data_IF_303321702944
#
_entry.id   IF_303321702944
#
_cell.length_a   1.000
_cell.length_b   1.000
_cell.length_c   1.000
_cell.angle_alpha   90.00
_cell.angle_beta   90.00
_cell.angle_gamma   90.00
#
_symmetry.space_group_name_H-M   'P 1'
#
loop_
_entity.id
_entity.type
_entity.pdbx_description
1 polymer ?
#
# COMPACT_ATOMS: atom_id res chain seq x y z
N UNK A 1 -22.66 0.08 31.68
CA UNK A 1 -22.79 1.52 31.21
C UNK A 1 -22.11 1.55 30.07
N UNK A 2 -23.00 1.86 28.87
CA UNK A 2 -22.38 2.74 27.71
C UNK A 2 -21.14 2.77 27.13
N UNK A 3 -20.56 1.94 26.21
CA UNK A 3 -19.29 2.39 25.70
C UNK A 3 -19.56 2.58 24.05
N UNK A 4 -21.26 2.17 23.73
CA UNK A 4 -21.90 1.98 22.60
C UNK A 4 -21.89 3.08 21.68
N UNK A 5 -21.65 3.78 21.86
CA UNK A 5 -21.96 5.68 21.22
C UNK A 5 -20.87 6.39 20.25
N UNK A 6 -19.62 5.88 20.60
CA UNK A 6 -18.37 7.15 19.86
C UNK A 6 -17.60 6.34 18.65
N UNK A 7 -18.29 5.62 18.19
CA UNK A 7 -18.10 5.13 16.81
C UNK A 7 -18.90 5.34 15.30
N UNK A 8 -19.43 6.57 15.39
CA UNK A 8 -20.19 7.48 14.63
C UNK A 8 -19.19 7.93 13.79
N UNK A 9 -18.40 7.78 12.71
CA UNK A 9 -17.51 8.12 11.82
C UNK A 9 -18.11 9.86 11.49
N UNK A 10 -17.34 10.48 12.15
CA UNK A 10 -17.83 12.34 12.24
C UNK A 10 -18.60 12.38 10.89
N UNK A 11 -19.29 13.43 10.54
CA UNK A 11 -19.71 13.68 9.24
C UNK A 11 -19.14 14.61 8.48
N UNK A 12 -17.95 15.09 9.22
CA UNK A 12 -16.57 15.78 9.14
C UNK A 12 -15.88 14.88 8.07
N UNK A 13 -15.43 13.68 9.05
CA UNK A 13 -14.82 12.54 7.89
C UNK A 13 -14.95 12.10 6.43
N UNK A 14 -16.47 12.13 6.36
CA UNK A 14 -17.37 11.85 5.61
C UNK A 14 -16.99 13.20 4.11
N UNK A 15 -17.49 14.17 4.73
CA UNK A 15 -17.53 15.48 4.11
C UNK A 15 -16.06 15.62 3.09
N UNK A 16 -14.44 15.42 4.50
CA UNK A 16 -13.41 15.75 4.23
C UNK A 16 -13.14 14.75 2.70
N UNK A 17 -13.41 13.12 3.34
CA UNK A 17 -13.16 12.26 2.35
C UNK A 17 -13.93 12.44 0.96
N UNK A 18 -15.08 13.06 1.03
CA UNK A 18 -15.56 13.50 -0.28
C UNK A 18 -15.16 14.55 -1.15
N UNK A 19 -14.66 15.53 -0.39
CA UNK A 19 -13.53 16.70 -0.82
C UNK A 19 -12.18 16.26 -1.64
N UNK A 20 -11.60 15.03 -1.11
CA UNK A 20 -10.33 14.52 -1.10
C UNK A 20 -10.30 13.74 -2.57
N UNK A 21 -11.62 13.29 -2.38
CA UNK A 21 -11.97 12.37 -3.86
C UNK A 21 -12.27 12.92 -4.89
N UNK A 22 -13.04 14.40 -4.70
CA UNK A 22 -13.64 15.41 -5.70
C UNK A 22 -12.28 16.38 -6.08
N UNK A 23 -10.85 16.21 -4.94
CA UNK A 23 -9.55 17.09 -5.79
C UNK A 23 -9.10 15.62 -6.91
N UNK A 24 -9.13 14.07 -6.18
CA UNK A 24 -8.29 13.78 -6.42
C UNK A 24 -8.82 13.33 -8.24
N UNK A 25 -10.33 13.44 -8.35
CA UNK A 25 -11.06 13.62 -9.89
C UNK A 25 -10.62 14.83 -10.83
N UNK A 26 -10.16 16.00 -10.45
CA UNK A 26 -9.92 17.15 -10.73
C UNK A 26 -8.12 16.37 -11.37
N UNK A 27 -7.28 15.81 -10.44
CA UNK A 27 -6.30 15.84 -10.81
C UNK A 27 -6.51 14.42 -12.09
N UNK A 28 -7.36 13.89 -11.63
CA UNK A 28 -7.58 12.31 -13.06
C UNK A 28 -8.12 12.56 -14.44
N UNK A 29 -8.94 14.17 -14.23
CA UNK A 29 -9.08 14.79 -15.17
C UNK A 29 -8.16 15.84 -16.12
N UNK A 30 -7.23 16.28 -15.02
CA UNK A 30 -6.22 17.23 -15.58
C UNK A 30 -4.98 16.31 -16.25
N UNK A 31 -4.91 15.16 -15.81
CA UNK A 31 -3.88 14.03 -16.26
C UNK A 31 -4.23 13.16 -17.53
N UNK A 32 -5.76 13.29 -17.69
CA UNK A 32 -5.88 12.85 -18.70
C UNK A 32 -6.07 14.09 -19.89
N UNK A 33 -6.20 15.24 -19.71
CA UNK A 33 -5.93 16.25 -21.02
C UNK A 33 -5.20 17.02 -21.20
N UNK A 34 -3.42 16.69 -20.12
CA UNK A 34 -2.47 17.04 -20.54
C UNK A 34 -1.18 16.28 -19.96
N UNK A 35 -1.25 15.21 -20.27
CA UNK A 35 -0.19 14.48 -19.00
C UNK A 35 0.10 15.31 -17.52
N UNK A 36 -0.07 14.41 -16.56
CA UNK A 36 0.80 15.11 -15.17
C UNK A 36 1.97 15.02 -15.16
N UNK A 37 3.05 15.44 -14.50
CA UNK A 37 4.69 15.20 -13.92
C UNK A 37 4.57 14.81 -12.81
N UNK A 38 5.86 14.87 -12.33
CA UNK A 38 5.48 13.82 -11.08
C UNK A 38 5.72 15.05 -9.83
N UNK A 39 6.21 16.17 -10.26
CA UNK A 39 6.16 17.66 -9.88
C UNK A 39 4.95 17.93 -9.39
N UNK A 40 3.82 18.09 -10.51
CA UNK A 40 2.37 18.88 -10.28
C UNK A 40 1.83 17.68 -9.68
N UNK A 41 1.89 16.33 -9.14
CA UNK A 41 0.92 15.78 -8.86
C UNK A 41 1.43 15.57 -7.10
N UNK A 42 3.13 15.69 -6.97
CA UNK A 42 3.40 16.29 -5.56
C UNK A 42 2.82 17.64 -5.35
N UNK A 43 3.00 18.94 -5.96
CA UNK A 43 2.33 19.78 -5.69
C UNK A 43 1.16 19.62 -5.33
N UNK A 44 0.07 18.99 -6.00
CA UNK A 44 -1.24 18.93 -5.36
C UNK A 44 -1.49 18.26 -4.67
N UNK A 45 -1.01 16.99 -4.55
CA UNK A 45 -1.13 16.55 -3.09
C UNK A 45 -1.03 17.35 -1.83
N UNK A 46 0.07 18.32 -1.82
CA UNK A 46 0.45 18.91 -0.70
C UNK A 46 -0.59 20.14 -0.49
N UNK A 47 -1.57 20.44 -1.64
CA UNK A 47 -2.23 20.97 -1.46
C UNK A 47 -3.48 20.79 -0.77
N UNK A 48 -3.97 19.13 -0.87
CA UNK A 48 -5.37 18.37 -0.96
C UNK A 48 -5.02 18.53 0.96
N UNK A 49 -3.34 17.91 1.33
CA UNK A 49 -3.40 17.94 2.78
C UNK A 49 -2.96 19.08 3.50
N UNK A 50 -2.83 19.98 2.99
CA UNK A 50 -3.09 21.06 3.74
C UNK A 50 -4.53 21.73 4.06
N UNK A 51 -5.52 21.53 2.89
CA UNK A 51 -6.65 21.44 3.04
C UNK A 51 -7.77 20.32 3.75
N UNK A 52 -7.08 19.20 4.26
CA UNK A 52 -7.76 17.76 4.47
C UNK A 52 -7.33 17.66 6.12
N UNK A 53 -6.50 18.13 6.44
CA UNK A 53 -5.40 17.76 7.60
C UNK A 53 -6.35 16.72 9.29
N UNK A 54 -7.78 16.62 9.34
CA UNK A 54 -8.36 15.96 10.22
C UNK A 54 -9.01 14.56 9.63
N UNK A 55 -8.80 13.86 8.64
CA UNK A 55 -9.33 12.58 7.80
C UNK A 55 -8.29 11.32 8.57
N UNK A 56 -7.15 11.48 8.44
CA UNK A 56 -6.34 10.74 8.90
C UNK A 56 -5.94 10.34 10.37
N UNK A 57 -6.21 11.03 10.91
CA UNK A 57 -6.28 11.22 12.50
C UNK A 57 -7.78 10.48 13.04
N UNK A 58 -8.81 10.84 12.26
CA UNK A 58 -9.99 10.49 12.81
C UNK A 58 -9.76 8.71 12.63
N UNK A 59 -9.01 7.95 11.44
CA UNK A 59 -9.23 6.69 11.20
C UNK A 59 -8.62 5.99 12.44
N UNK A 60 -7.40 6.64 12.73
CA UNK A 60 -6.59 5.94 13.46
C UNK A 60 -7.22 6.21 15.08
N UNK A 61 -7.63 7.06 15.44
CA UNK A 61 -8.37 6.77 16.58
C UNK A 61 -9.49 5.99 16.62
N UNK A 62 -9.88 5.45 15.86
CA UNK A 62 -11.37 4.28 15.59
C UNK A 62 -10.17 3.00 16.41
N UNK A 63 -9.49 2.80 15.98
CA UNK A 63 -8.30 1.29 16.08
C UNK A 63 -7.57 1.05 17.09
N UNK A 64 -7.64 0.13 17.91
CA UNK A 64 -7.13 -0.28 19.03
C UNK A 64 -5.83 0.06 18.64
N UNK A 65 -5.10 0.63 19.46
CA UNK A 65 -3.55 1.21 19.60
C UNK A 65 -2.57 0.35 20.60
N UNK A 66 -1.97 -0.81 20.04
CA UNK A 66 -1.27 -1.80 20.58
C UNK A 66 -0.12 -1.29 20.98
N UNK A 67 0.24 -1.34 22.80
CA UNK A 67 2.11 -0.98 23.13
C UNK A 67 2.26 -2.84 22.71
N UNK A 68 3.43 -2.62 22.28
CA UNK A 68 4.69 -4.31 22.67
C UNK A 68 5.20 -4.20 23.37
N UNK A 69 4.87 -3.34 24.39
CA UNK A 69 5.75 -3.40 25.71
C UNK A 69 5.73 -4.38 26.86
N UNK A 70 4.26 -5.62 26.71
CA UNK A 70 4.14 -6.61 27.32
C UNK A 70 4.34 -8.02 26.77
N UNK A 71 4.94 -7.99 25.22
CA UNK A 71 4.68 -9.21 24.80
C UNK A 71 6.27 -9.76 24.90
N UNK A 72 6.56 -10.99 25.48
CA UNK A 72 7.56 -12.04 25.81
C UNK A 72 8.23 -12.64 24.46
N UNK A 73 7.43 -12.66 23.47
CA UNK A 73 8.44 -13.43 22.01
C UNK A 73 8.00 -13.10 21.03
N UNK A 74 8.79 -12.90 19.88
CA UNK A 74 8.48 -12.50 18.68
C UNK A 74 6.74 -12.91 17.82
N UNK A 75 6.67 -14.23 18.32
CA UNK A 75 5.16 -14.75 17.99
C UNK A 75 4.05 -13.83 18.72
N UNK A 76 4.17 -13.53 19.82
CA UNK A 76 3.55 -12.37 20.90
C UNK A 76 3.26 -10.89 20.24
N UNK A 77 4.39 -10.67 19.46
CA UNK A 77 4.42 -9.45 18.99
C UNK A 77 3.35 -9.68 18.23
N UNK A 78 4.13 -10.27 17.01
CA UNK A 78 3.47 -10.85 15.81
C UNK A 78 1.57 -10.99 15.76
N UNK A 79 1.47 -11.95 16.53
CA UNK A 79 -0.45 -12.05 16.86
C UNK A 79 -0.79 -11.26 17.80
N UNK A 80 -0.12 -9.73 17.89
CA UNK A 80 -0.86 -8.61 18.87
C UNK A 80 -1.16 -7.45 17.24
N UNK A 81 0.07 -7.66 16.67
CA UNK A 81 0.32 -6.24 15.57
C UNK A 81 -0.36 -6.48 14.33
N UNK A 82 -0.50 -8.14 13.92
CA UNK A 82 -0.75 -8.13 12.57
C UNK A 82 -2.23 -9.02 12.39
N UNK A 83 -2.93 -8.46 13.66
CA UNK A 83 -3.93 -8.63 13.79
C UNK A 83 -5.46 -7.62 13.35
N UNK A 84 -5.65 -8.25 12.33
CA UNK A 84 -7.24 -7.73 11.22
C UNK A 84 -7.54 -6.38 12.56
N UNK A 85 -7.55 -6.18 13.59
CA UNK A 85 -8.14 -4.98 14.38
C UNK A 85 -7.54 -4.67 14.97
N UNK A 86 -6.15 -4.72 15.07
CA UNK A 86 -5.14 -3.36 15.53
C UNK A 86 -4.63 -2.88 14.43
N UNK A 87 -4.28 -1.69 15.34
CA UNK A 87 -3.43 -0.44 14.48
C UNK A 87 -2.02 -0.16 15.21
N UNK A 88 -1.07 -0.45 14.56
CA UNK A 88 0.49 0.36 15.05
C UNK A 88 0.08 1.42 14.59
N UNK A 89 0.28 3.20 15.36
CA UNK A 89 0.66 4.31 14.79
C UNK A 89 2.14 4.03 13.70
N UNK A 90 1.73 4.30 12.88
CA UNK A 90 3.02 4.56 11.59
C UNK A 90 3.06 6.23 11.23
N UNK A 91 2.11 7.01 11.75
CA UNK A 91 1.69 8.14 10.81
C UNK A 91 3.09 9.02 11.38
N UNK A 92 3.57 9.17 12.21
CA UNK A 92 4.61 9.84 12.78
C UNK A 92 5.71 9.86 11.52
N UNK A 93 6.52 8.41 11.02
CA UNK A 93 7.07 8.55 9.89
C UNK A 93 6.78 8.68 8.49
N UNK A 94 5.52 8.84 8.05
CA UNK A 94 4.75 9.63 7.24
C UNK A 94 4.62 10.97 7.12
N UNK A 95 4.34 11.55 8.09
CA UNK A 95 4.09 12.89 8.24
C UNK A 95 5.82 13.29 7.56
N UNK A 96 6.45 12.87 8.89
CA UNK A 96 8.02 13.39 8.79
C UNK A 96 8.36 13.68 7.22
N UNK A 97 8.04 12.24 6.56
CA UNK A 97 8.51 12.17 5.39
C UNK A 97 7.51 13.44 4.69
N UNK A 98 6.35 13.48 4.91
CA UNK A 98 5.67 14.82 4.01
C UNK A 98 5.79 16.20 4.29
N UNK A 99 6.26 16.45 6.09
CA UNK A 99 7.15 17.93 5.85
C UNK A 99 8.18 17.94 5.35
N UNK A 100 8.80 17.20 5.63
CA UNK A 100 10.14 17.28 4.91
C UNK A 100 10.24 17.40 2.78
N UNK A 101 9.28 16.61 2.38
CA UNK A 101 8.68 17.26 0.77
C UNK A 101 8.60 18.54 0.44
N UNK A 102 7.95 18.92 1.55
CA UNK A 102 7.21 20.42 1.50
C UNK A 102 8.14 21.35 1.36
N UNK A 103 9.37 21.32 1.96
CA UNK A 103 10.73 22.52 2.14
C UNK A 103 12.05 21.60 1.08
N UNK A 104 11.80 20.01 0.29
CA UNK A 104 12.74 19.80 -0.68
C UNK A 104 12.38 20.32 -2.02
N UNK A 105 13.85 20.37 -2.75
CA UNK A 105 13.85 20.99 -4.41
C UNK A 105 13.71 20.01 -4.63
N UNK A 106 12.15 20.13 -5.38
CA UNK A 106 11.19 18.57 -6.36
C UNK A 106 12.41 18.20 -7.42
N UNK A 107 13.28 18.82 -8.13
CA UNK A 107 14.18 18.68 -9.27
C UNK A 107 15.05 17.94 -8.43
N UNK A 108 15.41 17.65 -7.55
CA UNK A 108 16.73 16.68 -7.56
C UNK A 108 15.73 15.28 -6.37
N UNK A 109 14.76 15.51 -6.52
CA UNK A 109 13.96 14.31 -5.97
C UNK A 109 13.91 13.07 -6.82
N UNK A 110 14.64 12.01 -6.21
CA UNK A 110 14.46 10.19 -6.61
C UNK A 110 13.36 9.64 -6.49
N UNK A 111 13.19 8.98 -7.42
CA UNK A 111 12.10 7.84 -6.88
C UNK A 111 12.74 6.74 -6.28
N UNK A 112 12.37 6.39 -5.41
CA UNK A 112 12.82 4.85 -4.57
C UNK A 112 11.91 3.12 -5.10
N UNK A 113 13.23 2.26 -5.63
CA UNK A 113 12.36 0.89 -6.00
C UNK A 113 12.03 0.37 -4.59
N UNK A 114 10.60 -0.03 -5.02
CA UNK A 114 10.05 -0.55 -3.55
C UNK A 114 9.62 -1.96 -4.25
N UNK A 115 9.59 -2.14 -5.02
CA UNK A 115 8.91 -3.94 -5.50
C UNK A 115 9.49 -3.92 -6.97
N UNK A 116 9.55 -5.44 -7.19
CA UNK A 116 10.06 -5.94 -8.75
C UNK A 116 9.74 -7.43 -8.99
N UNK A 117 9.12 -7.40 -9.78
CA UNK A 117 8.45 -8.45 -10.01
C UNK A 117 8.21 -8.82 -11.63
N UNK A 118 7.68 -10.09 -12.29
CA UNK A 118 7.61 -10.37 -13.69
C UNK A 118 6.63 -9.53 -14.78
N UNK A 119 5.99 -8.84 -13.82
CA UNK A 119 4.59 -7.93 -14.55
C UNK A 119 5.23 -6.71 -14.70
N UNK A 120 6.58 -5.66 -13.88
CA UNK A 120 6.84 -4.40 -13.53
C UNK A 120 7.49 -4.30 -12.61
N UNK A 121 7.99 -2.97 -12.48
CA UNK A 121 8.63 -2.13 -11.12
C UNK A 121 8.09 -1.16 -10.69
N UNK A 122 7.94 -0.83 -9.68
CA UNK A 122 7.11 -0.17 -8.77
C UNK A 122 7.86 0.53 -7.78
N UNK A 123 7.79 2.47 -8.39
CA UNK A 123 8.46 2.85 -7.76
C UNK A 123 7.44 3.85 -6.75
N UNK A 124 8.15 4.06 -5.13
CA UNK A 124 7.36 5.09 -4.63
C UNK A 124 8.01 6.48 -4.63
N UNK A 125 6.85 7.57 -5.17
CA UNK A 125 7.15 9.02 -4.64
C UNK A 125 7.50 9.50 -3.69
N UNK A 126 8.54 9.39 -2.78
CA UNK A 126 9.08 9.79 -1.15
C UNK A 126 8.10 11.38 -0.86
N UNK A 127 7.50 10.90 0.19
CA UNK A 127 6.83 11.55 1.48
C UNK A 127 5.45 11.59 0.47
N UNK A 128 4.87 10.62 -0.29
CA UNK A 128 3.57 10.47 -0.74
C UNK A 128 3.13 9.52 -0.21
N UNK A 129 1.71 9.19 -0.32
CA UNK A 129 1.33 7.57 -0.52
C UNK A 129 0.80 7.31 -2.24
N UNK A 130 1.94 7.45 -3.24
CA UNK A 130 1.59 7.54 -4.57
C UNK A 130 2.52 6.68 -4.76
N UNK A 131 2.53 5.45 -5.86
CA UNK A 131 3.74 5.06 -6.43
C UNK A 131 3.40 5.32 -7.93
N UNK A 132 4.45 4.59 -8.63
CA UNK A 132 4.41 4.55 -10.08
C UNK A 132 4.70 3.16 -10.58
N UNK A 133 3.62 2.33 -11.20
CA UNK A 133 4.12 1.10 -11.61
C UNK A 133 4.63 0.99 -12.73
N UNK A 134 5.67 0.55 -13.81
CA UNK A 134 5.98 0.38 -14.79
C UNK A 134 6.33 -0.89 -15.08
N UNK A 135 5.37 -0.93 -16.23
CA UNK A 135 5.91 -2.81 -16.78
C UNK A 135 7.22 -3.24 -17.59
N UNK A 136 7.27 -4.48 -17.12
CA UNK A 136 8.78 -4.86 -18.29
C UNK A 136 8.13 -5.99 -19.49
N UNK A 137 6.73 -5.93 -19.22
CA UNK A 137 5.82 -6.88 -20.51
C UNK A 137 5.89 -6.26 -21.11
N UNK A 138 4.14 -5.98 -21.66
CA UNK A 138 3.51 -5.07 -22.92
C UNK A 138 2.91 -3.99 -22.26
N UNK A 139 2.33 -3.09 -23.00
CA UNK A 139 1.75 -1.74 -22.49
C UNK A 139 0.20 -2.66 -22.20
N UNK A 140 -0.29 -3.26 -23.05
CA UNK A 140 -1.73 -3.97 -22.85
C UNK A 140 -1.82 -4.70 -21.31
N UNK A 141 -1.19 -5.33 -20.70
CA UNK A 141 -1.23 -5.97 -19.54
C UNK A 141 -1.30 -5.05 -18.51
N UNK A 142 -0.62 -3.74 -18.40
CA UNK A 142 -0.64 -2.78 -18.17
C UNK A 142 -2.07 -1.90 -17.94
N UNK A 143 -2.71 -1.60 -19.15
CA UNK A 143 -3.57 -0.85 -19.29
C UNK A 143 -5.06 -2.02 -18.90
N UNK A 144 -4.65 -3.44 -19.11
CA UNK A 144 -5.82 -4.31 -18.03
C UNK A 144 -5.57 -3.89 -16.90
N UNK A 145 -4.41 -3.85 -16.39
CA UNK A 145 -4.39 -3.62 -14.48
C UNK A 145 -5.30 -2.14 -14.54
N UNK A 146 -4.47 -1.45 -14.70
CA UNK A 146 -5.25 -0.09 -15.01
C UNK A 146 -6.87 -0.02 -14.84
N UNK A 147 -7.31 -0.60 -15.88
CA UNK A 147 -9.07 -0.92 -16.38
C UNK A 147 -9.65 -1.18 -15.23
N UNK A 148 -9.11 -2.61 -14.94
CA UNK A 148 -9.37 -3.90 -13.75
C UNK A 148 -9.58 -2.94 -12.55
N UNK A 149 -8.44 -2.26 -11.88
CA UNK A 149 -7.89 -1.19 -11.00
C UNK A 149 -8.93 -0.55 -10.45
N UNK A 150 -9.22 0.40 -11.86
CA UNK A 150 -10.11 1.33 -11.69
C UNK A 150 -11.85 0.65 -11.22
N UNK A 151 -12.20 -0.48 -11.95
CA UNK A 151 -13.48 -1.07 -12.08
C UNK A 151 -13.82 -1.59 -10.51
N UNK A 152 -12.47 -2.16 -9.74
CA UNK A 152 -12.52 -2.95 -8.50
C UNK A 152 -12.33 -1.75 -7.09
N UNK A 153 -11.71 -0.65 -7.71
CA UNK A 153 -11.61 0.38 -6.47
C UNK A 153 -13.27 1.04 -6.70
N UNK A 154 -14.08 1.37 -7.85
CA UNK A 154 -15.41 1.70 -7.77
C UNK A 154 -16.46 1.43 -6.99
N UNK A 155 -16.26 -0.63 -7.55
CA UNK A 155 -16.97 -1.29 -6.77
C UNK A 155 -16.75 -1.65 -5.24
N UNK A 156 -15.33 -1.95 -4.54
CA UNK A 156 -15.42 -1.97 -3.85
C UNK A 156 -15.15 -0.87 -3.03
N UNK A 157 -14.48 0.14 -2.83
CA UNK A 157 -14.66 1.51 -2.29
C UNK A 157 -16.10 2.22 -2.18
N UNK A 158 -16.58 2.46 -3.32
CA UNK A 158 -17.68 2.67 -3.65
C UNK A 158 -19.22 2.66 -3.15
N UNK A 159 -19.45 1.45 -3.86
CA UNK A 159 -20.86 1.13 -3.66
C UNK A 159 -20.64 -0.13 -2.12
N UNK A 160 -19.98 -1.01 -1.86
CA UNK A 160 -19.65 -1.55 -1.29
C UNK A 160 -19.90 -1.18 0.69
N UNK A 161 -18.93 -0.03 0.25
CA UNK A 161 -18.96 1.17 1.49
C UNK A 161 -20.06 1.29 2.10
N UNK A 162 -20.88 1.67 1.22
CA UNK A 162 -22.10 2.77 1.23
C UNK A 162 -23.44 1.43 1.64
N UNK A 163 -23.48 -0.28 1.41
CA UNK A 163 -24.19 -1.15 1.60
C UNK A 163 -23.45 -2.13 2.85
N UNK A 164 -22.41 -1.92 3.44
CA UNK A 164 -21.98 -2.10 4.72
C UNK A 164 -22.49 -1.20 5.61
N UNK A 165 -22.21 0.23 5.36
CA UNK A 165 -22.78 1.03 6.51
C UNK A 165 -24.14 1.47 6.55
N UNK A 166 -25.07 0.94 5.98
CA UNK A 166 -26.58 0.62 6.10
C UNK A 166 -27.03 -0.71 6.17
N UNK A 167 -26.20 -1.37 6.87
CA UNK A 167 -26.64 -2.67 7.13
C UNK A 167 -26.32 -3.10 8.49
N UNK A 168 -27.28 -3.32 9.50
CA UNK A 168 -27.16 -3.67 11.07
C UNK A 168 -26.80 -4.98 10.94
N UNK A 169 -26.44 -5.82 10.21
CA UNK A 169 -26.08 -7.28 10.22
C UNK A 169 -24.70 -7.16 10.05
N UNK A 170 -23.62 -6.44 9.38
CA UNK A 170 -22.53 -6.35 8.93
C UNK A 170 -21.85 -5.16 9.89
N UNK A 171 -21.65 -4.92 10.76
CA UNK A 171 -21.33 -3.92 11.45
C UNK A 171 -19.83 -4.17 11.93
N UNK A 172 -19.59 -5.53 11.92
CA UNK A 172 -18.49 -6.44 12.45
C UNK A 172 -17.47 -6.50 11.18
N UNK A 173 -17.96 -6.25 9.83
CA UNK A 173 -16.98 -6.54 8.79
C UNK A 173 -15.93 -5.61 8.59
N UNK A 174 -14.94 -6.44 8.42
CA UNK A 174 -13.37 -5.98 8.07
C UNK A 174 -13.54 -5.70 6.39
N UNK A 175 -13.46 -4.23 5.41
CA UNK A 175 -13.17 -3.83 4.79
C UNK A 175 -11.62 -3.94 3.94
N UNK A 176 -11.61 -5.03 3.25
CA UNK A 176 -10.17 -4.68 2.35
C UNK A 176 -10.20 -3.33 1.33
N UNK A 177 -9.68 -2.31 1.56
CA UNK A 177 -9.37 -0.97 0.76
C UNK A 177 -8.35 -1.62 -0.09
N UNK A 178 -9.90 -1.36 -1.57
CA UNK A 178 -8.44 -1.45 -3.08
C UNK A 178 -7.77 -0.03 -3.41
N UNK A 179 -6.75 -0.14 -3.64
CA UNK A 179 -5.52 1.11 -3.49
C UNK A 179 -6.23 1.88 -4.88
N UNK A 180 -5.86 3.42 -4.77
CA UNK A 180 -6.62 4.22 -6.00
C UNK A 180 -5.89 4.43 -6.68
N UNK A 181 -6.48 4.28 -8.22
CA UNK A 181 -5.65 4.48 -9.62
C UNK A 181 -5.85 5.61 -9.98
N UNK A 182 -5.11 6.41 -10.06
CA UNK A 182 -5.11 8.20 -10.64
C UNK A 182 -5.27 8.00 -11.92
N UNK A 183 -4.14 7.80 -12.60
CA UNK A 183 -3.60 7.83 -13.73
C UNK A 183 -2.82 7.17 -14.52
N UNK A 184 -2.79 6.94 -16.33
CA UNK A 184 -1.86 5.85 -16.76
C UNK A 184 -1.34 6.96 -17.56
N UNK A 185 -0.13 6.92 -18.34
CA UNK A 185 0.70 7.36 -19.66
C UNK A 185 1.40 6.60 -19.88
N UNK A 186 1.31 6.89 -21.69
CA UNK A 186 2.32 5.82 -22.37
C UNK A 186 1.49 4.70 -22.74
N UNK A 187 0.77 4.68 -22.81
CA UNK A 187 -0.27 3.45 -22.80
C UNK A 187 -1.51 3.20 -24.12
N UNK A 188 -1.11 4.29 -24.69
CA UNK A 188 -1.95 4.33 -26.27
C UNK A 188 -0.56 4.62 -27.72
N UNK A 189 0.60 5.23 -27.19
CA UNK A 189 1.76 5.40 -28.05
C UNK A 189 3.12 5.61 -27.51
N UNK A 190 4.11 4.92 -28.29
CA UNK A 190 5.29 5.45 -27.37
C UNK A 190 5.95 6.70 -27.66
N UNK A 191 5.22 8.06 -28.16
CA UNK A 191 6.15 8.72 -28.41
C UNK A 191 5.56 9.82 -27.15
N UNK A 192 4.29 9.85 -26.41
CA UNK A 192 3.94 9.95 -25.39
C UNK A 192 4.42 9.63 -24.41
N UNK A 193 5.03 8.09 -24.26
CA UNK A 193 6.20 7.92 -22.74
C UNK A 193 7.35 8.57 -22.95
N UNK A 194 7.74 8.78 -24.63
CA UNK A 194 8.81 9.25 -24.29
C UNK A 194 8.96 10.67 -23.83
N UNK A 195 8.01 11.74 -24.27
CA UNK A 195 8.06 12.97 -23.99
C UNK A 195 7.46 12.62 -22.95
N UNK A 196 7.19 12.17 -21.82
CA UNK A 196 7.14 12.19 -19.99
C UNK A 196 8.16 11.75 -19.84
N UNK A 197 8.94 11.04 -20.40
CA UNK A 197 10.31 10.45 -19.89
C UNK A 197 11.32 11.19 -19.51
N UNK A 198 11.10 12.56 -20.88
CA UNK A 198 12.49 13.49 -21.23
C UNK A 198 12.28 14.65 -20.00
N UNK A 199 10.98 14.70 -19.14
CA UNK A 199 10.68 15.40 -18.37
C UNK A 199 10.88 14.85 -16.94
N UNK A 200 10.96 13.62 -16.46
CA UNK A 200 10.30 12.80 -15.29
C UNK A 200 11.50 11.69 -15.46
N UNK A 201 12.19 11.41 -16.23
CA UNK A 201 13.34 9.98 -16.80
C UNK A 201 14.29 10.14 -15.79
N UNK A 202 14.98 11.19 -15.28
CA UNK A 202 15.81 11.80 -14.44
C UNK A 202 15.57 11.52 -13.30
N UNK A 203 14.20 11.25 -12.60
CA UNK A 203 14.22 10.62 -11.19
C UNK A 203 13.92 9.28 -10.78
N UNK A 204 13.80 8.19 -12.06
CA UNK A 204 13.95 7.13 -11.73
C UNK A 204 15.45 6.79 -11.64
N UNK A 205 15.56 5.81 -10.70
CA UNK A 205 16.99 5.28 -10.63
C UNK A 205 17.43 4.69 -12.02
N UNK A 206 19.01 5.11 -11.87
CA UNK A 206 19.48 4.64 -13.33
C UNK A 206 19.74 3.30 -13.05
N UNK A 207 19.47 2.86 -12.39
CA UNK A 207 19.50 1.01 -12.25
C UNK A 207 18.18 0.27 -13.24
N UNK A 208 18.46 -0.16 -13.25
CA UNK A 208 17.31 -1.73 -13.58
C UNK A 208 16.19 -0.99 -14.78
N UNK A 209 16.30 -0.82 -15.69
CA UNK A 209 15.84 0.04 -16.74
C UNK A 209 14.97 1.08 -16.24
N UNK A 210 15.24 1.73 -15.17
CA UNK A 210 14.47 2.83 -14.70
C UNK A 210 14.30 3.80 -15.76
N UNK A 211 15.34 4.30 -16.11
CA UNK A 211 15.29 5.53 -17.15
C UNK A 211 14.42 5.23 -18.55
N UNK A 212 14.42 4.12 -18.77
CA UNK A 212 13.98 3.61 -20.39
C UNK A 212 12.62 4.06 -20.24
N UNK A 213 12.40 5.22 -21.19
CA UNK A 213 10.79 5.24 -21.66
C UNK A 213 9.92 4.29 -21.76
N UNK A 214 8.52 4.17 -21.45
CA UNK A 214 7.56 3.09 -21.34
C UNK A 214 6.33 3.58 -20.57
N UNK A 215 5.24 2.83 -20.71
CA UNK A 215 4.01 3.23 -20.18
C UNK A 215 4.24 2.83 -18.38
N UNK A 216 3.67 4.16 -17.88
CA UNK A 216 3.05 4.21 -16.16
C UNK A 216 2.15 4.03 -16.05
N UNK A 217 1.39 3.56 -14.83
CA UNK A 217 0.57 4.22 -13.50
C UNK A 217 0.66 4.18 -12.72
N UNK A 218 0.38 5.52 -12.68
CA UNK A 218 -0.25 6.38 -10.75
C UNK A 218 -1.19 5.41 -9.71
N UNK A 219 -0.70 4.85 -8.83
CA UNK A 219 -1.60 4.56 -8.20
C UNK A 219 -1.25 4.78 -6.46
N UNK A 220 -2.30 4.36 -5.51
CA UNK A 220 -1.93 4.65 -4.28
C UNK A 220 -1.27 3.13 -4.13
N UNK A 221 -0.14 3.65 -3.04
CA UNK A 221 1.18 2.50 -2.62
C UNK A 221 -0.12 2.28 -1.54
N UNK A 222 0.50 0.64 -1.01
CA UNK A 222 0.38 0.26 -0.40
C UNK A 222 1.51 0.39 0.99
N UNK A 223 1.15 0.65 1.87
CA UNK A 223 1.85 1.24 2.69
C UNK A 223 2.86 -0.19 3.52
N UNK A 224 4.07 0.07 3.69
CA UNK A 224 4.89 -1.35 4.29
C UNK A 224 4.93 -1.39 5.77
N UNK A 225 5.08 -2.80 6.00
CA UNK A 225 4.14 -3.23 7.46
C UNK A 225 5.65 -2.22 8.53
N UNK A 226 4.88 -2.57 9.33
CA UNK A 226 6.01 -1.57 10.65
C UNK A 226 7.08 -1.85 10.85
N UNK A 227 8.46 -1.68 11.11
CA UNK A 227 9.78 -1.85 11.15
C UNK A 227 9.65 -3.27 12.06
N UNK A 228 8.92 -2.94 13.65
CA UNK A 228 8.72 -3.50 14.75
C UNK A 228 7.88 -5.18 13.81
N UNK A 229 6.84 -5.53 12.94
CA UNK A 229 6.45 -6.55 12.62
C UNK A 229 7.93 -7.39 11.81
N UNK A 230 8.27 -6.06 10.95
CA UNK A 230 9.67 -6.96 10.00
C UNK A 230 10.73 -7.39 10.58
N UNK A 231 10.79 -7.09 12.18
CA UNK A 231 11.95 -7.41 12.89
C UNK A 231 11.78 -8.77 13.73
N UNK A 232 10.34 -8.88 13.88
CA UNK A 232 9.93 -10.11 14.10
C UNK A 232 9.60 -11.19 13.54
N UNK A 233 9.26 -10.53 12.66
CA UNK A 233 8.85 -11.42 11.33
C UNK A 233 10.32 -12.62 10.69
N UNK A 234 11.31 -11.85 10.61
CA UNK A 234 12.71 -12.05 10.45
C UNK A 234 13.14 -13.17 11.92
N UNK A 235 12.99 -12.99 12.80
CA UNK A 235 12.92 -13.48 14.19
C UNK A 235 12.57 -14.87 14.18
N UNK A 236 11.57 -14.85 13.55
CA UNK A 236 10.43 -16.03 13.51
C UNK A 236 10.69 -17.00 12.58
N UNK A 237 11.05 -16.29 11.45
CA UNK A 237 10.65 -17.10 10.40
C UNK A 237 12.06 -17.60 9.61
N UNK A 238 13.04 -16.82 9.61
CA UNK A 238 14.47 -16.84 8.91
C UNK A 238 14.92 -18.01 9.59
N UNK A 239 16.03 -18.12 8.93
CA UNK A 239 17.48 -19.10 9.60
C UNK A 239 18.12 -18.52 10.44
N UNK A 240 18.75 -18.39 11.77
CA UNK A 240 19.31 -17.62 12.47
C UNK A 240 20.66 -17.05 12.18
N UNK A 241 21.23 -17.71 11.01
CA UNK A 241 22.40 -17.06 9.95
C UNK A 241 21.84 -15.87 9.14
N UNK A 242 20.68 -16.19 8.66
CA UNK A 242 20.36 -15.10 7.63
C UNK A 242 19.96 -14.15 8.35
N UNK A 243 19.43 -13.75 9.73
CA UNK A 243 18.15 -12.69 10.15
C UNK A 243 19.36 -11.38 10.19
N UNK A 244 20.32 -11.59 10.22
CA UNK A 244 21.40 -10.24 10.69
C UNK A 244 21.35 -9.76 9.03
N UNK A 245 21.37 -10.28 8.04
CA UNK A 245 21.59 -9.88 6.52
C UNK A 245 20.54 -9.38 6.42
N UNK A 246 18.95 -10.06 6.07
CA UNK A 246 17.81 -9.60 6.48
C UNK A 246 17.50 -8.34 6.62
N UNK A 247 17.92 -8.14 8.53
CA UNK A 247 17.84 -6.59 9.18
C UNK A 247 18.58 -5.49 8.03
N UNK A 248 19.73 -6.05 7.86
CA UNK A 248 20.37 -4.67 7.22
C UNK A 248 20.07 -4.42 5.74
N UNK A 249 19.41 -5.56 5.35
CA UNK A 249 18.95 -5.59 3.90
C UNK A 249 17.86 -4.10 3.26
N UNK A 250 18.23 -3.23 2.95
CA UNK A 250 17.38 -2.14 2.45
C UNK A 250 16.22 -2.28 1.86
N UNK A 251 16.25 -3.69 1.17
CA UNK A 251 15.11 -3.68 0.22
C UNK A 251 13.67 -4.55 1.21
N UNK A 252 14.13 -4.72 2.36
CA UNK A 252 13.12 -5.29 2.86
C UNK A 252 12.47 -4.10 4.41
N UNK A 253 12.65 -2.61 3.63
CA UNK A 253 12.29 -1.52 4.33
C UNK A 253 10.71 -1.39 3.56
N UNK A 254 10.92 -2.34 2.41
CA UNK A 254 9.46 -1.70 1.72
C UNK A 254 8.21 -3.02 1.58
N UNK A 255 8.87 -3.96 2.93
CA UNK A 255 7.93 -5.20 3.04
C UNK A 255 6.49 -5.17 3.09
N UNK A 256 6.20 -6.06 2.19
CA UNK A 256 4.45 -6.09 2.24
C UNK A 256 4.35 -7.85 2.80
N UNK A 257 3.32 -8.36 3.49
CA UNK A 257 3.19 -9.38 3.89
C UNK A 257 1.87 -10.06 2.56
N UNK A 258 1.85 -11.23 2.26
CA UNK A 258 1.13 -11.45 1.63
C UNK A 258 0.07 -13.26 2.14
N UNK A 259 -0.91 -12.89 2.92
CA UNK A 259 -1.32 -14.39 3.03
C UNK A 259 -2.35 -14.81 1.89
N UNK A 260 -1.86 -16.39 2.45
CA UNK A 260 -1.88 -17.37 1.31
C UNK A 260 -2.86 -18.45 1.84
N UNK A 261 -3.81 -17.87 1.56
CA UNK A 261 -5.59 -18.83 2.43
C UNK A 261 -4.94 -20.38 2.44
N UNK A 262 -5.38 -20.36 0.84
CA UNK A 262 -5.23 -21.45 0.25
C UNK A 262 -3.85 -22.69 0.31
N UNK A 263 -2.72 -22.59 0.30
CA UNK A 263 -1.83 -22.87 0.65
C UNK A 263 -0.87 -23.27 2.04
N UNK A 264 -0.44 -24.56 2.59
CA UNK A 264 0.00 -24.48 3.71
C UNK A 264 1.96 -24.72 2.62
N UNK A 265 2.61 -24.01 3.93
CA UNK A 265 3.89 -23.82 3.62
C UNK A 265 4.38 -25.07 3.30
N UNK A 266 4.33 -26.33 4.20
CA UNK A 266 4.55 -27.70 4.18
C UNK A 266 4.52 -28.45 2.68
N UNK A 267 3.22 -27.67 1.80
CA UNK A 267 2.96 -27.69 0.23
C UNK A 267 3.86 -27.12 -0.82
N UNK A 268 5.18 -26.07 -0.32
CA UNK A 268 5.74 -25.68 -1.02
C UNK A 268 6.97 -26.08 -1.01
N UNK A 269 7.94 -26.61 -2.48
CA UNK A 269 8.76 -26.99 -2.61
C UNK A 269 9.87 -26.73 -1.74
N UNK A 270 11.00 -26.94 -0.72
CA UNK A 270 11.99 -26.95 0.06
C UNK A 270 13.58 -25.61 -0.01
N UNK A 271 13.42 -25.57 -1.57
CA UNK A 271 13.95 -24.79 -2.52
C UNK A 271 13.29 -23.81 -2.57
N UNK A 272 12.28 -23.51 -3.06
CA UNK A 272 11.18 -22.08 -3.02
C UNK A 272 11.00 -21.52 -1.74
N UNK A 273 10.80 -22.33 -0.69
CA UNK A 273 10.61 -21.93 0.58
C UNK A 273 11.51 -21.03 0.72
N UNK A 274 13.03 -21.69 0.79
CA UNK A 274 14.23 -20.82 1.55
C UNK A 274 14.28 -20.25 0.34
N UNK A 275 13.81 -19.38 -0.73
CA UNK A 275 14.11 -18.31 -1.70
C UNK A 275 13.31 -17.06 -1.22
N UNK A 276 12.21 -17.63 -0.69
CA UNK A 276 11.05 -16.92 -0.11
C UNK A 276 11.17 -16.21 1.56
N UNK A 277 12.37 -17.03 2.18
CA UNK A 277 12.63 -16.60 3.44
C UNK A 277 14.36 -16.21 2.87
N UNK A 278 14.35 -15.77 2.37
CA UNK A 278 15.97 -14.73 1.90
C UNK A 278 15.36 -13.44 2.05
N UNK A 279 14.10 -12.77 1.56
CA UNK A 279 13.79 -11.52 1.74
C UNK A 279 12.50 -11.27 2.12
N UNK A 280 11.78 -10.21 2.19
CA UNK A 280 10.50 -9.51 3.23
C UNK A 280 10.26 -9.01 2.40
N UNK A 281 10.33 -8.97 0.97
CA UNK A 281 9.40 -8.60 0.01
C UNK A 281 8.79 -9.38 -0.64
N UNK A 282 7.26 -8.91 -0.96
CA UNK A 282 6.03 -9.87 -1.16
C UNK A 282 6.55 -11.32 0.09
N UNK A 283 6.83 -11.19 1.37
CA UNK A 283 6.52 -12.30 1.99
C UNK A 283 5.64 -12.80 2.28
N UNK A 284 5.39 -14.41 2.02
CA UNK A 284 4.24 -15.14 2.23
C UNK A 284 4.00 -15.52 3.15
N UNK A 285 2.57 -15.30 3.47
CA UNK A 285 2.50 -15.88 5.40
C UNK A 285 1.31 -16.71 4.99
N UNK A 286 1.76 -18.08 4.74
CA UNK A 286 0.76 -19.12 4.35
C UNK A 286 -0.54 -19.53 5.79
N UNK A 287 -1.09 -20.54 5.44
CA UNK A 287 -2.31 -20.67 6.36
C UNK A 287 -1.63 -21.28 7.54
N UNK A 288 -0.99 -22.18 7.60
CA UNK A 288 -0.23 -22.87 8.82
C UNK A 288 0.55 -21.47 9.75
N UNK A 289 1.15 -20.50 8.84
CA UNK A 289 1.63 -19.80 10.16
C UNK A 289 1.13 -18.90 10.27
N UNK A 290 -0.35 -17.96 9.78
CA UNK A 290 -1.58 -18.14 10.04
C UNK A 290 -2.28 -18.26 11.38
N UNK A 291 -2.37 -19.79 11.17
CA UNK A 291 -3.10 -20.38 12.77
C UNK A 291 -1.58 -20.11 13.34
N UNK A 292 -0.53 -20.63 12.95
CA UNK A 292 0.46 -20.73 14.33
C UNK A 292 0.58 -18.74 15.16
N UNK A 293 0.60 -17.49 13.78
CA UNK A 293 0.05 -16.26 14.66
C UNK A 293 -1.20 -16.02 15.74
N UNK A 294 -2.30 -17.06 15.67
CA UNK A 294 -3.57 -17.19 16.29
C UNK A 294 -4.49 -15.91 15.38
N UNK A 295 -4.43 -16.47 14.24
CA UNK A 295 -5.35 -15.19 13.42
C UNK A 295 -6.18 -16.09 12.78
N UNK A 296 -6.91 -15.57 12.55
CA UNK A 296 -8.60 -16.40 11.47
C UNK A 296 -8.39 -16.46 10.57
N UNK A 297 -8.01 -17.24 10.19
CA UNK A 297 -7.46 -17.19 8.51
C UNK A 297 -9.10 -17.05 7.66
N UNK A 298 -10.27 -17.68 8.69
CA UNK A 298 -11.89 -17.93 7.56
C UNK A 298 -12.13 -16.51 7.98
N UNK A 299 -11.72 -15.86 9.22
CA UNK A 299 -12.31 -14.83 8.98
C UNK A 299 -11.91 -13.31 7.72
N UNK A 300 -10.79 -13.73 7.88
CA UNK A 300 -9.69 -13.10 6.81
C UNK A 300 -10.39 -13.60 5.49
N UNK A 301 -10.45 -14.78 4.95
CA UNK A 301 -11.32 -15.25 3.78
C UNK A 301 -12.83 -14.29 3.80
N UNK A 302 -13.55 -14.51 4.40
CA UNK A 302 -15.11 -13.98 4.68
C UNK A 302 -14.99 -12.09 4.40
N UNK A 303 -13.81 -11.76 4.68
CA UNK A 303 -14.00 -10.20 4.82
C UNK A 303 -13.23 -9.99 3.72
N UNK A 304 -12.61 -10.98 3.02
CA UNK A 304 -12.43 -10.95 1.07
C UNK A 304 -13.16 -10.99 0.80
N UNK A 305 -14.36 -12.51 0.65
CA UNK A 305 -15.20 -13.19 -0.24
C UNK A 305 -16.49 -12.60 -0.03
N UNK A 306 -16.91 -11.65 1.29
CA UNK A 306 -17.82 -10.88 0.94
C UNK A 306 -18.89 -10.00 0.13
N UNK A 307 -18.05 -9.89 -1.25
CA UNK A 307 -17.99 -8.97 -2.27
C UNK A 307 -17.81 -9.57 -3.98
N UNK A 308 -17.49 -10.85 -4.15
CA UNK A 308 -17.25 -11.30 -5.43
C UNK A 308 -18.53 -11.70 -5.82
#
# INVERSE_FOLDING_TARGET
MDRRRHARTDKTTLIEGLWRNLALERIVNFAHSTGITIDQLIIHQLIIDAQSGDVARAEEAALVKVSPEDAKSPRDVLKKTLSVRSVLSTSSSIAERMEALREADLSTLKLGQIGRGSFGTVFEIPGTEWCLKKTLTSPDRLWEEFHTGLIMREKVNGTASNAIFKSEQLQEALMPRVPRYLWSQGMGDAQSAERWFKENGRKFPAENEGQKPGPIICLERIMPIPKLIRDNLIKLYFKPENQEEALADKANKSCLCQPYLGSRSSEIAPDKREKELQTLQNFPLYLDQLEDLEMEPLTIAQDMAMRS
#
